data_IF_043015595232
#
_entry.id   IF_043015595232
#
_cell.length_a   1.000
_cell.length_b   1.000
_cell.length_c   1.000
_cell.angle_alpha   90.00
_cell.angle_beta   90.00
_cell.angle_gamma   90.00
#
_symmetry.space_group_name_H-M   'P 1'
#
loop_
_entity.id
_entity.type
_entity.pdbx_description
1 polymer ?
#
# COMPACT_ATOMS: atom_id res chain seq x y z
N UNK A 1 -3.09 29.21 -10.32
CA UNK A 1 -3.48 28.11 -9.71
C UNK A 1 -4.23 27.21 -10.92
N UNK A 2 -3.67 26.60 -11.98
CA UNK A 2 -4.72 25.39 -12.78
C UNK A 2 -4.61 24.18 -12.72
N UNK A 3 -4.85 23.77 -11.18
CA UNK A 3 -4.99 22.26 -11.81
C UNK A 3 -5.99 21.34 -12.40
N UNK A 4 -5.70 20.43 -13.25
CA UNK A 4 -6.75 19.61 -13.95
C UNK A 4 -7.18 19.33 -13.41
N UNK A 5 -7.40 18.93 -12.39
CA UNK A 5 -8.87 18.47 -11.64
C UNK A 5 -9.83 19.41 -11.44
N UNK A 6 -9.29 20.44 -11.46
CA UNK A 6 -10.60 22.06 -11.26
C UNK A 6 -11.32 21.70 -12.57
N UNK A 7 -10.62 21.70 -13.25
CA UNK A 7 -11.41 21.91 -15.05
C UNK A 7 -12.50 20.72 -15.08
N UNK A 8 -11.86 19.67 -14.60
CA UNK A 8 -12.98 18.27 -14.42
C UNK A 8 -14.31 18.36 -13.64
N UNK A 9 -13.91 19.08 -12.57
CA UNK A 9 -15.21 19.86 -11.58
C UNK A 9 -15.72 20.62 -12.02
N UNK A 10 -15.49 21.50 -13.01
CA UNK A 10 -16.39 22.98 -13.58
C UNK A 10 -17.31 21.91 -14.71
N UNK A 11 -16.47 21.41 -15.38
CA UNK A 11 -17.58 20.40 -16.73
C UNK A 11 -18.66 19.38 -15.71
N UNK A 12 -18.51 18.81 -14.52
CA UNK A 12 -19.54 18.31 -13.84
C UNK A 12 -20.73 19.36 -13.71
N UNK A 13 -20.12 20.31 -12.63
CA UNK A 13 -20.77 21.74 -12.31
C UNK A 13 -21.87 22.11 -13.36
N UNK A 14 -21.55 22.04 -14.61
CA UNK A 14 -21.98 23.00 -16.09
C UNK A 14 -23.31 21.73 -16.15
N UNK A 15 -23.08 20.67 -15.92
CA UNK A 15 -24.39 19.70 -15.82
C UNK A 15 -25.16 19.75 -14.87
N UNK A 16 -25.11 20.40 -13.80
CA UNK A 16 -26.11 20.30 -12.60
C UNK A 16 -26.16 18.83 -11.52
N UNK A 17 -25.07 18.21 -12.10
CA UNK A 17 -25.08 16.52 -11.56
C UNK A 17 -24.42 17.12 -10.02
N UNK A 18 -23.57 17.83 -9.49
CA UNK A 18 -22.78 17.73 -8.70
C UNK A 18 -22.80 19.05 -7.94
N UNK A 19 -23.05 19.19 -6.32
CA UNK A 19 -22.95 20.41 -5.18
C UNK A 19 -21.49 21.27 -5.62
N UNK A 20 -21.13 21.83 -4.77
CA UNK A 20 -19.95 22.72 -4.96
C UNK A 20 -19.22 22.17 -3.54
N UNK A 21 -20.01 21.61 -2.69
CA UNK A 21 -19.27 20.43 -1.97
C UNK A 21 -18.40 19.47 -2.27
N UNK A 22 -19.72 18.88 -3.23
CA UNK A 22 -19.20 17.50 -3.90
C UNK A 22 -17.93 17.70 -4.47
N UNK A 23 -17.76 18.65 -5.49
CA UNK A 23 -16.50 19.22 -6.52
C UNK A 23 -15.53 19.06 -5.59
N UNK A 24 -15.50 19.76 -4.20
CA UNK A 24 -14.48 19.76 -3.82
C UNK A 24 -13.98 18.83 -3.26
N UNK A 25 -14.74 17.67 -3.28
CA UNK A 25 -14.12 15.91 -2.71
C UNK A 25 -13.77 15.38 -3.87
N UNK A 26 -14.48 16.10 -5.26
CA UNK A 26 -13.92 14.84 -6.52
C UNK A 26 -12.55 15.51 -7.00
N UNK A 27 -12.23 16.93 -6.82
CA UNK A 27 -11.41 17.46 -7.30
C UNK A 27 -10.12 16.67 -6.35
N UNK A 28 -10.39 16.56 -4.97
CA UNK A 28 -8.74 16.23 -4.45
C UNK A 28 -8.73 15.01 -4.24
N UNK A 29 -9.80 14.04 -4.83
CA UNK A 29 -9.73 13.00 -5.65
C UNK A 29 -9.10 12.36 -6.78
N UNK A 30 -9.63 12.85 -8.02
CA UNK A 30 -9.16 12.90 -8.81
C UNK A 30 -7.17 13.74 -9.02
N UNK A 31 -6.89 14.47 -7.84
CA UNK A 31 -5.61 15.02 -7.92
C UNK A 31 -4.78 13.49 -7.30
N UNK A 32 -5.21 13.00 -6.47
CA UNK A 32 -4.66 11.85 -5.62
C UNK A 32 -4.56 10.50 -6.34
N UNK A 33 -5.72 10.34 -7.35
CA UNK A 33 -5.96 9.80 -8.48
C UNK A 33 -4.77 9.16 -9.68
N UNK A 34 -4.48 10.60 -10.12
CA UNK A 34 -3.01 11.08 -10.92
C UNK A 34 -2.04 11.03 -9.84
N UNK A 35 -1.85 11.43 -9.40
CA UNK A 35 -0.25 10.74 -8.21
C UNK A 35 0.06 9.58 -7.99
N UNK A 36 -1.34 9.08 -7.85
CA UNK A 36 -0.76 7.81 -7.60
C UNK A 36 -0.71 6.94 -8.79
N UNK A 37 -1.21 7.73 -9.99
CA UNK A 37 -1.00 6.96 -11.42
C UNK A 37 0.51 6.83 -11.74
N UNK A 38 0.69 8.32 -11.68
CA UNK A 38 2.04 8.75 -12.05
C UNK A 38 3.31 7.99 -10.84
N UNK A 39 2.89 8.00 -10.30
CA UNK A 39 4.02 7.34 -9.22
C UNK A 39 4.21 5.84 -9.40
N UNK A 40 3.10 4.88 -9.73
CA UNK A 40 3.04 3.80 -9.96
C UNK A 40 3.95 3.63 -11.29
N UNK A 41 3.18 4.48 -12.69
CA UNK A 41 4.53 4.27 -13.81
C UNK A 41 5.33 4.90 -13.35
N UNK A 42 6.02 5.55 -12.35
CA UNK A 42 7.58 5.61 -12.80
C UNK A 42 8.38 4.50 -11.63
N UNK A 43 7.56 3.97 -10.89
CA UNK A 43 8.05 3.00 -10.12
C UNK A 43 8.43 1.68 -11.04
N UNK A 44 7.73 1.47 -11.86
CA UNK A 44 7.42 0.60 -13.00
C UNK A 44 8.78 0.66 -13.99
N UNK A 45 8.68 1.95 -14.60
CA UNK A 45 9.56 2.49 -15.52
C UNK A 45 10.96 2.71 -14.49
N UNK A 46 11.65 2.72 -13.48
CA UNK A 46 12.47 3.02 -13.11
C UNK A 46 13.09 1.28 -13.10
N UNK A 47 11.95 0.45 -12.28
CA UNK A 47 11.92 -0.85 -12.04
C UNK A 47 12.23 -1.84 -13.39
N UNK A 48 12.16 -1.30 -14.70
CA UNK A 48 12.56 -2.08 -16.19
C UNK A 48 13.73 -1.47 -16.07
N UNK A 49 14.00 -0.64 -16.26
CA UNK A 49 15.21 0.56 -16.26
C UNK A 49 16.54 -0.33 -15.81
N UNK A 50 16.19 -0.91 -14.47
CA UNK A 50 17.28 -1.67 -13.34
C UNK A 50 17.06 -3.19 -13.25
N UNK A 51 16.18 -3.80 -13.91
CA UNK A 51 16.19 -4.99 -14.42
C UNK A 51 15.27 -5.77 -13.81
N UNK A 52 14.42 -5.26 -12.84
CA UNK A 52 13.63 -5.42 -11.29
C UNK A 52 12.30 -5.18 -11.81
N UNK A 53 11.82 -5.09 -12.93
CA UNK A 53 10.70 -4.86 -13.00
C UNK A 53 8.97 -5.92 -12.34
N UNK A 54 9.81 -7.30 -12.43
CA UNK A 54 9.05 -8.44 -11.40
C UNK A 54 8.56 -7.83 -10.26
N UNK A 55 9.71 -7.76 -9.46
CA UNK A 55 9.59 -7.15 -8.23
C UNK A 55 9.27 -5.84 -7.70
N UNK A 56 9.85 -5.23 -8.51
CA UNK A 56 8.71 -3.17 -8.50
C UNK A 56 6.98 -4.12 -8.59
N UNK A 57 6.57 -4.67 -9.56
CA UNK A 57 5.00 -5.05 -9.82
C UNK A 57 4.52 -5.73 -9.09
N UNK A 58 5.04 -6.30 -8.37
CA UNK A 58 4.75 -7.35 -7.23
C UNK A 58 4.45 -6.24 -5.97
N UNK A 59 5.59 -5.31 -5.55
CA UNK A 59 5.45 -4.40 -5.06
C UNK A 59 4.30 -3.62 -4.63
N UNK A 60 4.14 -3.00 -6.08
CA UNK A 60 2.97 -1.85 -6.81
C UNK A 60 1.64 -3.10 -6.30
N UNK A 61 1.61 -4.04 -6.53
CA UNK A 61 0.30 -4.66 -6.60
C UNK A 61 0.31 -4.97 -4.83
N UNK A 62 0.88 -5.77 -4.71
CA UNK A 62 0.73 -6.38 -2.98
C UNK A 62 0.89 -4.89 -1.97
N UNK A 63 1.48 -4.05 -2.39
CA UNK A 63 1.10 -2.52 -1.50
C UNK A 63 0.05 -1.85 -1.64
N UNK A 64 -0.64 -1.60 -2.71
CA UNK A 64 -1.54 -1.32 -3.41
C UNK A 64 -2.91 -1.70 -2.97
N UNK A 65 -3.32 -3.39 -2.97
CA UNK A 65 -4.12 -4.16 -2.37
C UNK A 65 -4.04 -4.04 -1.14
N UNK A 66 -3.28 -4.61 -0.41
CA UNK A 66 -3.27 -4.88 0.87
C UNK A 66 -3.45 -3.39 1.74
N UNK A 67 -2.68 -2.41 1.46
CA UNK A 67 -3.04 -1.63 2.27
C UNK A 67 -4.45 -0.49 2.42
N UNK A 68 -4.92 -0.99 1.00
CA UNK A 68 -6.29 -0.47 1.18
C UNK A 68 -7.21 -0.76 1.72
N UNK A 69 -7.23 -2.25 1.95
CA UNK A 69 -8.08 -2.63 3.17
C UNK A 69 -7.24 -2.67 4.69
N UNK A 70 -5.93 -2.93 4.72
CA UNK A 70 -5.70 -2.55 6.31
C UNK A 70 -5.73 -1.34 6.82
N UNK A 71 -5.51 -0.19 5.53
CA UNK A 71 -4.91 1.16 6.50
C UNK A 71 -3.78 1.36 7.17
N UNK A 72 -3.30 2.03 7.88
CA UNK A 72 -2.10 2.28 8.49
C UNK A 72 -1.97 3.84 7.93
N UNK A 73 -0.48 3.93 8.52
CA UNK A 73 0.39 5.37 8.70
C UNK A 73 -0.67 6.31 7.43
N UNK A 74 -0.94 7.59 7.33
CA UNK A 74 -0.66 8.06 6.30
C UNK A 74 -0.06 9.81 7.00
N UNK A 75 1.18 10.19 6.21
CA UNK A 75 1.72 11.64 6.07
C UNK A 75 0.78 12.64 5.94
N UNK A 76 1.18 13.18 6.79
CA UNK A 76 0.19 14.53 6.71
C UNK A 76 0.09 15.34 5.43
N UNK A 77 1.32 15.13 4.20
CA UNK A 77 1.62 16.09 3.39
C UNK A 77 2.03 14.55 2.15
N UNK A 78 1.25 14.99 0.82
CA UNK A 78 1.51 14.46 -0.13
C UNK A 78 3.02 13.89 -0.48
N UNK A 79 3.44 14.84 -0.71
CA UNK A 79 5.46 14.17 -0.94
C UNK A 79 5.88 13.86 0.08
N UNK A 80 5.77 13.78 1.45
CA UNK A 80 5.85 12.77 2.63
C UNK A 80 5.54 11.26 1.94
N UNK A 81 4.55 10.99 1.58
CA UNK A 81 3.96 9.59 1.54
C UNK A 81 4.05 9.03 0.40
N UNK A 82 4.27 10.20 -0.87
CA UNK A 82 5.23 9.54 -2.26
C UNK A 82 6.40 9.23 -1.71
N UNK A 83 7.51 9.84 -1.01
CA UNK A 83 8.74 9.94 -0.93
C UNK A 83 8.82 8.23 -0.06
N UNK A 84 8.11 8.71 0.92
CA UNK A 84 8.02 6.75 1.86
C UNK A 84 7.86 5.52 1.26
N UNK A 85 6.72 6.13 0.25
CA UNK A 85 6.87 4.78 -0.81
C UNK A 85 8.09 4.61 -1.86
N UNK A 86 8.39 5.30 -1.74
CA UNK A 86 9.86 5.15 -2.79
C UNK A 86 11.05 4.77 -1.75
N UNK A 87 11.09 4.82 -0.91
CA UNK A 87 12.36 4.39 0.61
C UNK A 87 11.61 2.81 0.14
N UNK A 88 10.58 2.20 0.54
CA UNK A 88 10.09 1.09 1.07
C UNK A 88 10.11 0.66 -0.47
N UNK A 89 9.89 1.08 -1.36
CA UNK A 89 10.35 0.14 -3.13
C UNK A 89 11.50 0.15 -2.77
N UNK A 90 12.46 0.66 -2.41
CA UNK A 90 13.99 0.76 -2.42
C UNK A 90 14.42 -0.86 -1.64
N UNK A 91 14.01 -0.68 -0.37
CA UNK A 91 13.93 -1.75 0.21
C UNK A 91 13.81 -3.19 0.24
N UNK A 92 12.82 -3.38 -0.95
CA UNK A 92 12.32 -4.52 -1.71
C UNK A 92 13.14 -5.06 -2.43
N UNK A 93 13.62 -3.68 -3.10
CA UNK A 93 14.33 -3.89 -4.29
C UNK A 93 16.09 -4.38 -3.83
N UNK A 94 16.72 -3.93 -2.82
CA UNK A 94 17.45 -4.14 -2.42
C UNK A 94 17.61 -5.67 -1.23
N UNK A 95 16.62 -6.02 -0.73
CA UNK A 95 16.24 -7.41 -0.37
C UNK A 95 16.37 -8.19 -1.55
N UNK A 96 16.12 -8.22 -2.70
CA UNK A 96 15.69 -9.19 -3.99
C UNK A 96 17.42 -9.25 -4.37
N UNK A 97 18.63 -8.53 -4.12
CA UNK A 97 19.40 -8.47 -4.45
C UNK A 97 20.44 -9.26 -3.32
N UNK A 98 19.91 -9.21 -2.11
CA UNK A 98 20.53 -10.11 -1.18
C UNK A 98 19.90 -11.80 -1.24
N UNK A 99 19.45 -12.60 -2.44
CA UNK A 99 19.10 -13.74 -2.56
C UNK A 99 20.39 -14.57 -2.35
N UNK A 100 21.02 -14.36 -2.36
CA UNK A 100 22.44 -15.39 -1.87
C UNK A 100 22.21 -16.02 -0.52
N UNK A 101 22.19 -14.98 0.16
CA UNK A 101 21.97 -14.44 1.54
C UNK A 101 20.73 -14.83 2.24
N UNK A 102 19.29 -15.37 1.62
CA UNK A 102 17.94 -14.89 2.48
C UNK A 102 17.80 -16.78 1.83
N UNK A 103 18.55 -17.44 0.71
CA UNK A 103 18.35 -18.68 -0.03
C UNK A 103 18.87 -19.88 1.53
N UNK A 104 19.89 -19.29 2.65
CA UNK A 104 20.01 -20.04 3.36
C UNK A 104 18.95 -19.97 4.54
N UNK A 105 17.99 -18.98 4.70
CA UNK A 105 17.21 -18.58 5.48
C UNK A 105 15.51 -18.60 4.98
N UNK A 106 15.13 -19.87 4.10
CA UNK A 106 13.82 -19.85 4.12
C UNK A 106 12.97 -19.65 4.87
N UNK A 107 13.21 -20.39 6.25
CA UNK A 107 12.65 -20.44 7.32
C UNK A 107 12.10 -18.90 7.74
N UNK A 108 12.90 -17.87 7.72
CA UNK A 108 12.93 -16.49 7.44
C UNK A 108 11.96 -15.78 7.08
N UNK A 109 11.68 -16.03 5.71
CA UNK A 109 10.82 -15.90 4.51
C UNK A 109 9.26 -16.47 5.43
N UNK A 110 9.32 -17.42 5.52
CA UNK A 110 7.69 -18.22 6.29
C UNK A 110 7.55 -17.80 7.75
N UNK A 111 8.35 -17.61 8.42
CA UNK A 111 8.59 -16.88 9.96
C UNK A 111 7.79 -15.10 9.35
N UNK A 112 8.26 -14.62 8.52
CA UNK A 112 7.31 -12.54 8.28
C UNK A 112 6.24 -12.99 7.51
N UNK A 113 5.98 -14.35 7.15
CA UNK A 113 4.56 -14.42 6.34
C UNK A 113 3.72 -14.86 7.43
N UNK A 114 3.69 -15.49 8.30
CA UNK A 114 3.11 -16.49 9.82
C UNK A 114 3.06 -14.41 10.85
N UNK A 115 4.13 -13.85 10.85
CA UNK A 115 4.17 -12.99 12.18
C UNK A 115 3.15 -11.54 11.88
N UNK A 116 3.11 -12.04 9.99
CA UNK A 116 2.62 -10.89 9.25
C UNK A 116 1.14 -11.09 9.20
N UNK A 117 0.32 -12.21 8.94
CA UNK A 117 -0.77 -12.84 8.94
C UNK A 117 -1.29 -12.45 10.65
N UNK A 118 -0.74 -12.79 11.62
CA UNK A 118 -1.10 -12.58 12.96
C UNK A 118 -1.37 -11.43 13.14
N UNK A 119 -0.37 -10.26 12.86
CA UNK A 119 -0.64 -8.56 12.93
C UNK A 119 -1.61 -8.32 12.07
N UNK A 120 -2.01 -8.77 10.96
CA UNK A 120 -3.19 -8.08 9.93
C UNK A 120 -4.33 -8.94 10.76
N UNK A 121 -4.55 -10.51 11.84
CA UNK A 121 -5.53 -10.70 12.18
C UNK A 121 -5.76 -9.66 12.98
N UNK A 122 -5.14 -9.65 13.76
CA UNK A 122 -5.02 -8.68 15.27
C UNK A 122 -5.19 -7.13 15.07
N UNK A 123 -4.56 -6.16 14.12
CA UNK A 123 -4.83 -5.28 14.38
C UNK A 123 -5.29 -5.06 12.79
N UNK A 124 -5.84 -5.22 11.55
CA UNK A 124 -6.78 -4.90 10.19
C UNK A 124 -8.10 -4.40 10.73
N UNK A 125 -9.18 -3.56 9.97
CA UNK A 125 -8.16 -2.59 9.63
C UNK A 125 -7.81 -1.27 10.57
N UNK A 126 -6.82 -0.78 10.74
CA UNK A 126 -6.34 0.72 11.26
C UNK A 126 -7.42 1.68 10.93
N UNK A 127 -7.93 2.40 11.72
CA UNK A 127 -8.45 3.32 11.63
C UNK A 127 -8.05 4.78 11.20
N UNK A 128 -8.33 6.01 10.87
CA UNK A 128 -7.50 7.10 11.10
C UNK A 128 -8.60 7.67 11.78
N UNK A 129 -7.79 8.88 12.65
CA UNK A 129 -8.70 9.55 13.27
C UNK A 129 -9.70 10.51 12.65
N UNK A 130 -9.25 11.09 11.68
CA UNK A 130 -9.96 12.00 10.74
C UNK A 130 -11.17 11.12 9.16
N UNK A 131 -11.31 9.67 9.39
CA UNK A 131 -11.87 9.23 8.44
C UNK A 131 -12.06 8.07 9.30
N UNK A 132 -13.31 8.17 9.95
CA UNK A 132 -14.13 6.80 10.81
C UNK A 132 -14.66 5.99 9.87
N UNK A 133 -14.09 4.98 9.81
CA UNK A 133 -15.63 3.80 8.94
C UNK A 133 -16.21 3.52 9.32
N UNK A 134 -17.63 3.45 8.78
CA UNK A 134 -18.77 3.20 8.71
C UNK A 134 -18.53 1.68 9.21
N UNK A 135 -19.33 0.78 10.08
CA UNK A 135 -19.15 -0.33 10.19
C UNK A 135 -19.25 -1.61 9.51
N UNK A 136 -20.36 -1.78 8.37
CA UNK A 136 -20.05 -2.12 7.24
C UNK A 136 -19.03 -1.95 6.45
N UNK A 137 -18.39 -0.79 6.37
CA UNK A 137 -16.67 -0.65 5.26
C UNK A 137 -16.02 -1.23 6.47
N UNK A 138 -15.88 -0.97 7.36
CA UNK A 138 -14.79 -1.63 8.61
C UNK A 138 -14.57 -3.28 8.73
N UNK A 139 -15.97 -4.08 8.57
CA UNK A 139 -15.99 -5.68 8.41
C UNK A 139 -15.75 -5.81 7.14
N UNK A 140 -16.01 -5.41 6.02
CA UNK A 140 -15.71 -5.44 4.52
C UNK A 140 -13.99 -4.90 4.32
N UNK A 141 -13.41 -4.63 4.79
CA UNK A 141 -12.43 -4.34 4.91
C UNK A 141 -11.07 -5.27 5.61
N UNK A 142 -11.84 -5.55 7.11
CA UNK A 142 -11.24 -7.03 7.79
C UNK A 142 -11.45 -8.26 6.65
N UNK A 143 -12.26 -8.69 6.59
CA UNK A 143 -12.45 -9.38 5.39
C UNK A 143 -11.26 -9.66 4.70
N UNK A 144 -11.79 -8.26 3.67
CA UNK A 144 -10.46 -8.11 2.53
C UNK A 144 -8.56 -8.43 2.83
N UNK A 145 -8.61 -7.34 4.22
CA UNK A 145 -7.68 -7.55 4.49
C UNK A 145 -6.86 -9.14 5.07
N UNK A 146 -8.07 -10.40 5.62
CA UNK A 146 -7.28 -11.24 6.13
C UNK A 146 -7.57 -12.16 4.94
N UNK A 147 -8.38 -12.05 3.78
CA UNK A 147 -8.70 -12.75 2.49
C UNK A 147 -6.79 -12.42 1.92
N UNK A 148 -6.56 -11.31 1.49
CA UNK A 148 -5.31 -10.80 0.82
C UNK A 148 -4.17 -11.24 1.79
N UNK A 149 -4.11 -11.38 2.87
CA UNK A 149 -2.99 -11.60 3.90
C UNK A 149 -2.51 -13.08 3.56
N UNK A 150 -4.04 -13.72 3.64
CA UNK A 150 -3.79 -15.18 3.69
C UNK A 150 -3.57 -15.76 2.10
N UNK A 151 -3.89 -14.86 0.93
CA UNK A 151 -3.54 -15.58 -0.22
C UNK A 151 -1.81 -14.99 -0.18
N UNK A 152 -1.19 -14.06 -0.01
CA UNK A 152 -0.33 -13.41 -0.14
C UNK A 152 0.65 -14.51 0.81
N UNK A 153 0.25 -14.87 1.55
CA UNK A 153 1.13 -15.80 2.54
C UNK A 153 1.53 -17.25 2.40
N UNK A 154 0.16 -17.58 1.58
CA UNK A 154 0.33 -18.80 0.69
C UNK A 154 1.24 -18.97 -0.36
N UNK A 155 0.89 -17.81 -1.41
CA UNK A 155 2.22 -17.23 -2.38
C UNK A 155 3.25 -17.20 -1.96
N UNK A 156 3.65 -16.72 -0.54
CA UNK A 156 5.34 -16.76 0.20
C UNK A 156 5.88 -18.27 0.18
N UNK A 157 5.08 -18.92 0.96
CA UNK A 157 5.24 -20.37 0.96
C UNK A 157 5.39 -21.03 -0.14
N UNK A 158 4.57 -21.24 -1.15
CA UNK A 158 4.74 -22.25 -2.80
C UNK A 158 5.97 -21.12 -3.32
N UNK A 159 6.37 -20.07 -3.32
CA UNK A 159 7.36 -19.26 -4.25
C UNK A 159 8.51 -19.08 -3.67
N UNK A 160 8.89 -19.58 -2.50
CA UNK A 160 10.37 -19.59 -1.29
C UNK A 160 10.58 -20.65 -1.84
N UNK A 161 10.22 -21.94 -2.64
CA UNK A 161 11.38 -23.10 -2.67
C UNK A 161 11.29 -22.93 -4.58
N UNK A 162 10.61 -22.24 -5.45
CA UNK A 162 10.80 -22.22 -6.77
C UNK A 162 10.89 -20.89 -7.62
N UNK A 163 10.63 -19.43 -6.83
CA UNK A 163 10.99 -18.10 -6.99
C UNK A 163 11.54 -17.49 -5.85
N UNK A 164 12.46 -17.70 -5.90
CA UNK A 164 13.16 -16.91 -4.12
C UNK A 164 12.88 -15.48 -4.45
N UNK A 165 13.18 -15.15 -5.64
CA UNK A 165 12.98 -13.41 -5.33
C UNK A 165 12.02 -12.78 -5.40
N UNK A 166 10.73 -13.55 -6.05
CA UNK A 166 9.93 -13.07 -5.95
C UNK A 166 8.99 -13.27 -4.60
N UNK A 167 9.17 -14.44 -3.80
CA UNK A 167 9.08 -14.74 -2.45
C UNK A 167 9.13 -13.53 -1.50
N UNK A 168 10.74 -12.95 -1.81
CA UNK A 168 11.53 -11.88 -0.72
C UNK A 168 10.70 -10.82 -1.13
N UNK A 169 10.59 -10.07 -2.14
CA UNK A 169 9.98 -9.18 -2.79
C UNK A 169 8.36 -8.85 -1.94
N UNK A 170 7.46 -10.26 -2.24
CA UNK A 170 6.39 -10.47 -1.93
C UNK A 170 6.32 -9.98 -0.08
N UNK A 171 7.46 -11.00 0.69
CA UNK A 171 7.20 -11.06 1.94
C UNK A 171 7.91 -10.16 2.59
N UNK A 172 8.55 -9.30 1.89
CA UNK A 172 9.06 -7.72 2.58
C UNK A 172 8.08 -6.74 2.26
N UNK A 173 7.61 -6.63 0.99
CA UNK A 173 6.44 -5.70 0.99
C UNK A 173 5.02 -5.74 2.05
N UNK A 174 4.57 -7.83 1.93
CA UNK A 174 3.70 -7.67 3.46
C UNK A 174 4.47 -7.01 4.96
N UNK A 175 5.63 -7.49 5.35
CA UNK A 175 6.11 -6.61 5.84
C UNK A 175 6.07 -5.11 6.33
N UNK A 176 6.61 -4.64 5.39
CA UNK A 176 6.64 -3.25 5.32
C UNK A 176 4.82 -2.76 5.67
N UNK A 177 3.48 -3.58 4.95
CA UNK A 177 2.47 -2.95 5.18
C UNK A 177 1.54 -3.25 6.54
N UNK A 178 2.59 -4.36 7.09
CA UNK A 178 2.46 -4.94 8.73
C UNK A 178 2.51 -3.35 9.28
N UNK A 179 3.86 -3.17 9.22
CA UNK A 179 4.67 -1.90 9.90
C UNK A 179 4.17 -1.04 9.45
N UNK A 180 3.98 -0.29 8.72
CA UNK A 180 3.06 0.54 8.43
C UNK A 180 1.31 1.10 9.93
N UNK A 181 0.64 -0.20 9.64
CA UNK A 181 -0.12 -0.62 10.56
C UNK A 181 0.01 -0.20 11.71
N UNK A 182 1.26 -0.26 12.46
CA UNK A 182 1.92 -0.03 13.37
C UNK A 182 2.25 0.77 14.28
N UNK A 183 2.78 1.44 13.41
CA UNK A 183 3.13 2.84 13.29
C UNK A 183 2.21 4.02 13.58
N UNK A 184 2.12 4.67 14.81
CA UNK A 184 0.84 5.79 15.01
C UNK A 184 1.11 6.65 13.85
N UNK A 185 0.07 7.38 13.18
CA UNK A 185 -0.54 8.57 12.60
C UNK A 185 0.04 9.33 13.21
N UNK A 186 0.43 10.94 12.38
CA UNK A 186 0.23 12.02 13.02
C UNK A 186 -1.10 12.45 13.51
N UNK A 187 -1.62 12.44 14.84
CA UNK A 187 -3.15 12.41 15.15
C UNK A 187 -3.13 11.53 16.36
N UNK A 188 -2.16 10.64 16.27
CA UNK A 188 -2.83 9.65 17.91
C UNK A 188 -2.16 10.59 18.89
N UNK A 189 -2.85 11.15 19.02
CA UNK A 189 -2.44 12.01 20.59
C UNK A 189 -3.37 11.29 21.23
N UNK A 190 -2.10 10.48 22.04
CA UNK A 190 -2.64 10.19 23.75
C UNK A 190 -3.97 10.87 24.30
N UNK A 191 -5.37 10.60 23.88
CA UNK A 191 -6.20 10.80 24.81
C UNK A 191 -6.34 9.91 25.72
N UNK A 192 -6.43 9.95 27.33
CA UNK A 192 -6.21 9.76 28.72
C UNK A 192 -7.41 8.46 28.65
#
# INVERSE_FOLDING_TARGET
>A
DRSPSRGLGDVYKRQDYISEEEKEIYSYGYEILIDNIGKTFLLLMVGAIIHQFVATLVFVVVFTTLRSCCGGYHASKTWQCNLLTVILWGIVIVGTYTEAIIKQCEALAIAIAVVSELVIYQCAPVEHQNKKLTNEKKERNRRCALGLGMLYGILILLLTFSLTKIAIALALTVLEVVMLMIIPGEGRSNEP
#
